data_IF_139010207983
#
_entry.id   IF_139010207983
#
_cell.length_a   1.000
_cell.length_b   1.000
_cell.length_c   1.000
_cell.angle_alpha   90.00
_cell.angle_beta   90.00
_cell.angle_gamma   90.00
#
_symmetry.space_group_name_H-M   'P 1'
#
loop_
_entity.id
_entity.type
_entity.pdbx_description
1 polymer ?
#
# COMPACT_ATOMS: atom_id res chain seq x y z
N UNK A 1 50.37 38.82 -39.76
CA UNK A 1 50.59 37.47 -38.91
C UNK A 1 50.33 37.51 -37.71
N UNK A 2 49.98 36.53 -37.12
CA UNK A 2 50.89 35.64 -36.04
C UNK A 2 51.88 36.43 -35.38
N UNK A 3 51.95 36.59 -33.66
CA UNK A 3 50.99 34.66 -32.90
C UNK A 3 51.55 35.84 -31.41
N UNK A 4 50.25 35.87 -30.42
CA UNK A 4 50.73 35.46 -29.21
C UNK A 4 51.24 36.86 -28.37
N UNK A 5 51.91 36.48 -26.97
CA UNK A 5 50.74 36.38 -25.57
C UNK A 5 51.00 36.95 -24.66
N UNK A 6 50.75 37.22 -23.01
CA UNK A 6 49.61 36.49 -22.32
C UNK A 6 49.47 37.34 -21.46
N UNK A 7 48.09 36.84 -20.63
CA UNK A 7 47.93 36.41 -19.29
C UNK A 7 48.06 37.37 -18.12
N UNK A 8 47.32 38.01 -17.41
CA UNK A 8 46.92 37.88 -16.24
C UNK A 8 45.21 37.57 -16.01
N UNK A 9 45.08 36.50 -15.32
CA UNK A 9 43.46 36.57 -14.72
C UNK A 9 43.33 36.84 -13.61
N UNK A 10 41.73 38.00 -13.56
CA UNK A 10 41.17 37.84 -12.31
C UNK A 10 39.74 38.32 -12.79
N UNK A 11 39.16 36.95 -12.88
CA UNK A 11 37.94 36.49 -12.51
C UNK A 11 37.43 35.77 -11.24
N UNK A 12 36.95 36.29 -10.38
CA UNK A 12 36.74 36.20 -9.22
C UNK A 12 35.31 35.37 -9.33
N UNK A 13 35.56 33.95 -9.01
CA UNK A 13 34.39 32.77 -9.34
C UNK A 13 33.72 33.01 -8.13
N UNK A 14 32.19 33.57 -8.36
CA UNK A 14 31.33 34.05 -7.38
C UNK A 14 30.41 32.40 -7.78
N UNK A 15 30.95 31.74 -7.51
CA UNK A 15 29.60 30.08 -7.46
C UNK A 15 28.89 30.29 -6.16
N UNK A 16 27.58 30.80 -6.20
CA UNK A 16 26.79 31.18 -5.33
C UNK A 16 26.06 29.73 -5.17
N UNK A 17 26.36 28.77 -4.43
CA UNK A 17 25.95 27.83 -4.10
C UNK A 17 24.40 27.54 -4.06
N UNK A 18 23.89 26.98 -5.46
CA UNK A 18 22.63 26.44 -5.18
C UNK A 18 22.45 25.46 -4.36
N UNK A 19 22.19 25.65 -2.75
CA UNK A 19 21.59 24.61 -1.94
C UNK A 19 20.62 24.47 -2.47
N UNK A 20 20.10 23.03 -3.36
CA UNK A 20 18.90 22.76 -3.35
C UNK A 20 18.58 21.40 -1.91
N UNK A 21 17.61 22.65 -1.79
CA UNK A 21 16.62 21.99 -0.43
C UNK A 21 16.07 20.84 -1.20
N UNK A 22 16.38 19.60 -0.91
CA UNK A 22 15.67 18.72 -1.61
C UNK A 22 14.61 18.35 -0.23
N UNK A 23 13.62 19.01 -0.53
CA UNK A 23 12.22 18.61 0.60
C UNK A 23 11.85 17.26 0.64
N UNK A 24 12.02 16.53 1.84
CA UNK A 24 12.09 15.23 2.23
C UNK A 24 10.08 15.09 1.59
N UNK A 25 9.96 14.14 0.68
CA UNK A 25 8.84 14.09 -0.05
C UNK A 25 8.25 12.99 1.12
N UNK A 26 7.02 13.33 2.41
CA UNK A 26 6.86 12.79 3.10
C UNK A 26 5.83 11.36 2.74
N UNK A 27 6.41 10.14 2.41
CA UNK A 27 5.59 9.26 2.09
C UNK A 27 4.82 9.31 3.22
N UNK A 28 3.69 9.55 3.45
CA UNK A 28 2.52 9.21 4.28
C UNK A 28 1.88 7.68 4.04
N UNK A 29 2.28 6.61 4.64
CA UNK A 29 1.63 5.79 5.10
C UNK A 29 0.04 5.54 5.40
N UNK A 30 -0.92 5.27 4.56
CA UNK A 30 -2.39 5.31 4.79
C UNK A 30 -2.37 4.27 5.71
N UNK A 31 -2.56 4.67 6.80
CA UNK A 31 -3.45 3.45 7.71
C UNK A 31 -4.25 3.38 7.62
N UNK A 32 -5.46 2.27 7.66
CA UNK A 32 -6.78 2.26 7.44
C UNK A 32 -6.98 1.60 8.55
N UNK A 33 -8.18 1.48 9.48
CA UNK A 33 -8.58 0.16 10.18
C UNK A 33 -10.13 -0.39 9.92
N UNK A 34 -10.56 -1.42 9.70
CA UNK A 34 -11.28 -2.19 9.58
C UNK A 34 -12.15 -3.53 10.46
N UNK A 35 -13.61 -3.07 11.31
CA UNK A 35 -13.95 -3.63 12.25
C UNK A 35 -14.73 -5.06 11.78
N UNK A 36 -14.37 -6.23 10.94
CA UNK A 36 -14.63 -7.39 10.72
C UNK A 36 -15.95 -8.17 11.51
N UNK A 37 -17.33 -8.10 11.46
CA UNK A 37 -17.87 -8.16 12.00
C UNK A 37 -18.89 -9.61 11.77
N UNK A 38 -18.75 -10.56 13.25
CA UNK A 38 -19.23 -12.32 12.22
C UNK A 38 -20.76 -12.49 10.98
N UNK A 39 -20.18 -12.60 10.01
CA UNK A 39 -20.99 -12.74 9.15
C UNK A 39 -21.39 -11.55 8.42
N UNK A 40 -20.54 -10.08 8.33
CA UNK A 40 -21.50 -9.31 7.90
C UNK A 40 -20.10 -8.75 6.82
N UNK A 41 -20.33 -8.58 5.95
CA UNK A 41 -19.18 -8.37 4.41
C UNK A 41 -18.94 -6.81 5.15
N UNK A 42 -17.61 -6.20 4.69
CA UNK A 42 -17.28 -5.00 4.58
C UNK A 42 -15.92 -5.17 3.53
N UNK A 43 -16.12 -3.95 2.63
CA UNK A 43 -15.33 -3.78 1.37
C UNK A 43 -14.19 -2.84 1.68
N UNK A 44 -13.42 -2.91 1.14
CA UNK A 44 -12.26 -1.78 0.44
C UNK A 44 -12.04 -1.96 -0.68
N UNK A 45 -12.17 -0.13 -0.75
CA UNK A 45 -11.92 -0.16 -2.37
C UNK A 45 -9.90 0.47 -2.04
N UNK A 46 -9.57 0.74 -3.42
CA UNK A 46 -8.02 0.73 -3.10
C UNK A 46 -7.89 1.78 -4.80
N UNK A 47 -7.84 2.84 -4.52
CA UNK A 47 -8.14 4.24 -4.86
C UNK A 47 -6.80 4.15 -5.98
N UNK A 48 -5.76 3.78 -6.11
CA UNK A 48 -4.46 3.34 -6.26
C UNK A 48 -4.14 2.10 -6.66
N UNK A 49 -3.29 1.74 -7.62
CA UNK A 49 -2.52 0.84 -7.79
C UNK A 49 -1.46 0.53 -6.37
N UNK A 50 -1.97 -0.51 -5.45
CA UNK A 50 -1.35 -0.46 -4.41
C UNK A 50 -1.09 -1.89 -4.07
N UNK A 51 -0.09 -1.41 -2.93
CA UNK A 51 0.15 -2.94 -2.23
C UNK A 51 0.48 -2.85 -0.66
N UNK A 52 -1.01 -3.30 -0.53
CA UNK A 52 -1.08 -3.27 1.06
C UNK A 52 -1.10 -4.13 2.17
N UNK A 53 -0.77 -4.38 3.01
CA UNK A 53 -0.37 -5.61 4.24
C UNK A 53 -1.77 -5.16 5.28
N UNK A 54 -2.64 -6.21 5.68
CA UNK A 54 -3.34 -5.74 6.61
C UNK A 54 -3.08 -6.85 7.87
N UNK A 55 -2.76 -6.38 8.88
CA UNK A 55 -2.54 -6.93 10.09
C UNK A 55 -3.75 -7.32 10.98
N UNK A 56 -3.99 -8.52 10.88
CA UNK A 56 -5.27 -9.06 11.28
C UNK A 56 -4.69 -9.06 13.56
N UNK A 57 -6.44 -8.62 14.52
CA UNK A 57 -6.23 -8.57 15.34
C UNK A 57 -7.51 -9.64 15.69
N UNK A 58 -7.39 -10.55 17.09
CA UNK A 58 -8.80 -11.70 17.14
C UNK A 58 -8.56 -12.25 18.42
N UNK A 59 -9.21 -12.84 19.14
CA UNK A 59 -9.27 -13.83 19.94
C UNK A 59 -8.78 -15.28 19.66
N UNK A 60 -9.64 -15.58 18.73
CA UNK A 60 -9.67 -17.20 17.96
C UNK A 60 -9.25 -17.60 16.74
N UNK A 61 -9.20 -17.85 15.76
CA UNK A 61 -8.55 -18.58 14.43
C UNK A 61 -9.92 -18.34 14.22
N UNK A 62 -10.18 -18.05 13.30
CA UNK A 62 -11.21 -17.82 12.26
C UNK A 62 -11.24 -18.05 10.99
N UNK A 63 -12.12 -18.26 10.10
CA UNK A 63 -11.83 -18.05 8.24
C UNK A 63 -12.28 -16.39 8.40
N UNK A 64 -11.83 -16.13 7.18
CA UNK A 64 -11.93 -15.15 6.15
C UNK A 64 -12.37 -14.91 4.66
N UNK A 65 -13.69 -14.84 4.26
CA UNK A 65 -13.84 -15.25 3.19
C UNK A 65 -13.54 -13.96 2.34
N UNK A 66 -12.65 -14.38 1.22
CA UNK A 66 -12.53 -12.92 0.89
C UNK A 66 -12.99 -12.72 -1.20
N UNK A 67 -13.66 -12.13 -1.32
CA UNK A 67 -14.37 -11.98 -2.70
C UNK A 67 -13.65 -10.43 -3.23
N UNK A 68 -13.37 -10.63 -5.07
CA UNK A 68 -13.24 -9.24 -5.69
C UNK A 68 -14.54 -9.12 -6.39
N UNK A 69 -14.86 -7.53 -5.62
CA UNK A 69 -16.28 -7.16 -6.54
C UNK A 69 -15.80 -6.54 -7.63
N UNK A 70 -15.15 -5.88 -8.28
CA UNK A 70 -14.25 -4.69 -8.88
C UNK A 70 -12.68 -5.25 -9.25
N UNK A 71 -12.70 -5.03 -10.34
CA UNK A 71 -11.15 -5.51 -10.54
C UNK A 71 -10.67 -6.61 -10.41
N UNK A 72 -9.39 -7.10 -10.22
CA UNK A 72 -8.72 -7.98 -9.87
C UNK A 72 -7.10 -7.68 -9.05
N UNK A 73 -7.31 -8.61 -7.84
CA UNK A 73 -6.41 -8.66 -6.96
C UNK A 73 -5.92 -9.71 -6.85
N UNK A 74 -4.19 -9.96 -6.12
CA UNK A 74 -3.35 -10.66 -5.71
C UNK A 74 -4.00 -10.58 -4.13
N UNK A 75 -4.40 -11.74 -3.50
CA UNK A 75 -4.86 -12.15 -2.47
C UNK A 75 -3.81 -13.58 -1.83
N UNK A 76 -2.30 -12.94 -0.74
CA UNK A 76 -1.75 -13.94 -0.60
C UNK A 76 -1.22 -15.38 -1.52
N UNK A 77 -0.43 -14.51 -2.85
CA UNK A 77 0.01 -14.74 -4.03
C UNK A 77 -1.35 -15.70 -4.86
N UNK A 78 -2.26 -15.61 -4.25
CA UNK A 78 -3.75 -16.33 -5.55
C UNK A 78 -4.47 -14.96 -6.19
N UNK A 79 -3.92 -14.95 -7.59
CA UNK A 79 -4.31 -13.98 -8.19
C UNK A 79 -5.98 -14.17 -8.38
N UNK A 80 -7.09 -13.25 -7.91
CA UNK A 80 -8.55 -13.59 -8.00
C UNK A 80 -9.30 -12.27 -8.69
N UNK A 81 -9.84 -12.41 -9.33
CA UNK A 81 -10.86 -11.53 -10.85
C UNK A 81 -12.01 -11.35 -10.08
N UNK A 82 -12.99 -10.61 -10.69
CA UNK A 82 -14.52 -10.21 -10.17
C UNK A 82 -15.06 -11.07 -10.16
N UNK A 83 -15.80 -11.38 -8.84
CA UNK A 83 -16.88 -12.29 -8.81
C UNK A 83 -16.14 -13.82 -8.27
N UNK A 84 -14.72 -13.56 -8.04
CA UNK A 84 -14.03 -15.00 -7.60
C UNK A 84 -13.67 -14.56 -6.21
N UNK A 85 -13.77 -16.06 -5.50
CA UNK A 85 -13.52 -15.82 -4.56
C UNK A 85 -12.93 -16.69 -3.81
N UNK A 86 -11.84 -16.39 -2.75
CA UNK A 86 -11.02 -17.22 -2.09
C UNK A 86 -11.33 -17.93 0.01
N UNK A 87 -11.11 -18.23 1.06
CA UNK A 87 -11.19 -18.38 2.30
C UNK A 87 -9.91 -18.59 2.65
N UNK A 88 -9.47 -17.87 3.72
CA UNK A 88 -8.19 -17.61 4.44
C UNK A 88 -8.38 -18.35 5.97
N UNK A 89 -7.92 -19.02 6.57
CA UNK A 89 -8.29 -19.38 7.66
C UNK A 89 -6.95 -18.37 8.53
N UNK A 90 -7.50 -17.43 9.48
CA UNK A 90 -6.87 -16.51 10.12
C UNK A 90 -6.44 -16.41 11.73
N UNK A 91 -5.65 -15.75 12.24
CA UNK A 91 -5.38 -16.10 13.51
C UNK A 91 -4.69 -14.53 14.25
N UNK A 92 -4.73 -14.88 15.49
CA UNK A 92 -3.65 -13.02 15.28
C UNK A 92 -2.65 -12.81 15.58
N UNK A 93 -2.24 -11.00 14.75
CA UNK A 93 -0.99 -10.75 14.59
C UNK A 93 -1.05 -11.39 12.64
N UNK A 94 -1.74 -12.63 12.42
CA UNK A 94 -1.51 -13.12 11.09
C UNK A 94 -1.99 -11.87 10.02
N UNK A 95 -0.88 -11.45 9.22
CA UNK A 95 -0.90 -10.56 8.32
C UNK A 95 -1.49 -11.10 6.82
N UNK A 96 -2.45 -10.57 6.10
CA UNK A 96 -2.79 -10.50 4.51
C UNK A 96 -2.25 -9.91 3.40
N UNK A 97 -1.80 -10.06 2.79
CA UNK A 97 -1.33 -9.26 1.57
C UNK A 97 -2.42 -8.75 0.37
N UNK A 98 -2.79 -7.63 0.22
CA UNK A 98 -3.78 -7.16 -1.45
C UNK A 98 -2.68 -6.48 -1.92
N UNK A 99 -2.59 -7.36 -3.36
CA UNK A 99 -1.83 -6.63 -3.74
C UNK A 99 -2.98 -6.12 -5.38
N UNK A 100 -3.23 -5.02 -5.67
CA UNK A 100 -4.43 -4.58 -6.62
C UNK A 100 -4.06 -3.52 -7.75
N UNK A 101 -4.83 -3.23 -8.90
CA UNK A 101 -4.77 -2.46 -9.52
C UNK A 101 -5.61 -1.15 -8.52
N UNK A 102 -6.07 0.06 -9.29
CA UNK A 102 -6.75 1.18 -8.87
C UNK A 102 -8.32 0.45 -9.26
N UNK A 103 -8.49 1.18 -8.48
CA UNK A 103 -10.54 0.73 -7.93
C UNK A 103 -10.92 -0.55 -8.04
N UNK A 104 -9.76 -1.19 -7.93
CA UNK A 104 -10.30 -2.94 -7.40
C UNK A 104 -10.92 -2.47 -5.99
N UNK A 105 -12.11 -3.49 -5.52
CA UNK A 105 -12.98 -3.35 -4.94
C UNK A 105 -12.53 -5.04 -4.66
N UNK A 106 -12.21 -4.70 -2.93
CA UNK A 106 -12.32 -6.45 -2.41
C UNK A 106 -13.11 -6.43 -1.22
N UNK A 107 -14.28 -7.23 -1.03
CA UNK A 107 -15.08 -7.49 0.20
C UNK A 107 -14.64 -8.72 1.15
N UNK A 108 -14.55 -8.47 2.50
CA UNK A 108 -13.87 -9.11 3.68
C UNK A 108 -15.01 -9.58 4.32
N UNK A 109 -15.36 -10.71 4.69
CA UNK A 109 -16.47 -11.32 5.66
C UNK A 109 -15.91 -12.45 6.22
N UNK A 110 -15.78 -11.76 7.50
CA UNK A 110 -15.70 -12.55 9.07
C UNK A 110 -16.35 -14.39 8.79
N UNK A 111 -15.99 -15.35 8.61
CA UNK A 111 -16.97 -16.53 9.13
C UNK A 111 -17.10 -16.78 10.31
N UNK A 112 -16.04 -15.81 11.36
CA UNK A 112 -15.99 -16.61 12.71
C UNK A 112 -17.24 -16.30 13.68
N UNK A 113 -16.53 -16.49 14.68
CA UNK A 113 -17.85 -15.86 15.89
C UNK A 113 -17.49 -14.56 17.07
N UNK A 114 -16.56 -14.13 17.01
CA UNK A 114 -16.01 -12.89 16.80
C UNK A 114 -15.88 -11.73 16.51
N UNK A 115 -15.24 -10.61 16.80
CA UNK A 115 -14.81 -9.98 15.71
C UNK A 115 -13.35 -9.62 15.60
N UNK A 116 -13.19 -9.58 14.42
CA UNK A 116 -11.47 -9.38 13.38
C UNK A 116 -11.52 -8.04 13.56
N UNK A 117 -10.69 -7.17 14.24
CA UNK A 117 -9.99 -6.00 13.75
C UNK A 117 -8.47 -5.91 12.68
N UNK A 118 -8.93 -5.21 11.73
CA UNK A 118 -7.67 -5.48 10.86
C UNK A 118 -7.21 -4.16 10.32
N UNK A 119 -5.84 -3.90 10.96
CA UNK A 119 -5.31 -2.82 10.43
C UNK A 119 -4.24 -2.91 9.30
N UNK A 120 -4.54 -1.98 7.83
CA UNK A 120 -4.14 -2.30 6.79
C UNK A 120 -3.34 -0.94 6.45
N UNK A 121 -2.20 -0.98 6.17
CA UNK A 121 -1.22 -0.09 5.96
C UNK A 121 -0.07 -0.06 4.29
N UNK A 122 -0.12 1.26 3.67
CA UNK A 122 0.58 0.43 2.17
C UNK A 122 1.96 1.41 2.72
#
# INVERSE_FOLDING_TARGET
MRHSWNILCCFIVLSMGINAYAAPTSFFSITKQYLLSPNKPVSMTLPTRMSTLCTLRMENTHYLLIKVLKGNAVINNSTLSKGQSTTAMVFDQKTIGVVANADTTVEFTNLGRTIIQATCSN
#
